data_IF_487351239788
#
_entry.id   IF_487351239788
#
_cell.length_a   1.000
_cell.length_b   1.000
_cell.length_c   1.000
_cell.angle_alpha   90.00
_cell.angle_beta   90.00
_cell.angle_gamma   90.00
#
_symmetry.space_group_name_H-M   'P 1'
#
loop_
_entity.id
_entity.type
_entity.pdbx_description
1 polymer ?
#
# COMPACT_ATOMS: atom_id res chain seq x y z
N UNK A 1 8.13 27.08 -1.85
CA UNK A 1 8.01 25.93 -2.55
C UNK A 1 9.48 25.56 -3.03
N UNK A 2 10.58 24.19 -2.40
CA UNK A 2 11.76 23.48 -3.13
C UNK A 2 11.21 23.29 -4.43
N UNK A 3 12.07 23.91 -5.24
CA UNK A 3 12.49 23.21 -7.19
C UNK A 3 11.73 21.88 -6.39
N UNK A 4 10.81 21.74 -7.33
CA UNK A 4 9.88 20.17 -7.45
C UNK A 4 11.19 19.23 -8.38
N UNK A 5 11.89 19.64 -9.29
CA UNK A 5 13.28 18.88 -9.83
C UNK A 5 13.70 18.26 -9.08
N UNK A 6 14.80 19.18 -8.50
CA UNK A 6 15.27 18.73 -6.89
C UNK A 6 15.00 18.26 -5.66
N UNK A 7 13.83 18.05 -5.58
CA UNK A 7 12.78 17.03 -4.49
C UNK A 7 13.38 15.85 -5.29
N UNK A 8 12.34 15.85 -6.62
CA UNK A 8 12.74 14.15 -6.98
C UNK A 8 13.57 13.91 -7.18
N UNK A 9 15.11 14.72 -7.89
CA UNK A 9 16.11 13.79 -7.36
C UNK A 9 16.64 13.34 -6.93
N UNK A 10 16.34 13.82 -5.50
CA UNK A 10 16.87 13.90 -4.45
C UNK A 10 16.42 12.38 -3.90
N UNK A 11 14.81 12.37 -4.04
CA UNK A 11 14.13 11.30 -4.21
C UNK A 11 14.32 9.76 -4.81
N UNK A 12 14.77 10.09 -5.82
CA UNK A 12 15.78 9.04 -6.97
C UNK A 12 16.82 8.87 -6.42
N UNK A 13 17.99 9.93 -5.71
CA UNK A 13 18.98 9.35 -5.08
C UNK A 13 19.11 8.35 -3.61
N UNK A 14 18.16 8.86 -2.87
CA UNK A 14 16.84 8.22 -1.73
C UNK A 14 16.71 6.54 -2.14
N UNK A 15 16.79 6.47 -3.69
CA UNK A 15 15.85 4.97 -4.12
C UNK A 15 17.39 4.37 -4.04
N UNK A 16 17.92 4.89 -4.57
CA UNK A 16 19.16 4.31 -5.69
C UNK A 16 20.33 3.71 -4.56
N UNK A 17 20.36 4.47 -3.37
CA UNK A 17 21.57 4.09 -2.12
C UNK A 17 20.51 3.34 -1.10
N UNK A 18 19.44 3.31 -1.16
CA UNK A 18 18.68 2.17 -0.31
C UNK A 18 18.18 0.70 -0.73
N UNK A 19 18.12 0.39 -2.04
CA UNK A 19 17.65 -0.69 -2.28
C UNK A 19 18.81 -1.64 -2.93
N UNK A 20 18.81 -2.96 -2.44
CA UNK A 20 19.78 -4.08 -3.10
C UNK A 20 18.64 -5.20 -4.31
N UNK A 21 17.29 -4.62 -4.41
CA UNK A 21 16.54 -5.13 -5.19
C UNK A 21 15.79 -4.28 -6.38
N UNK A 22 15.90 -4.56 -7.91
CA UNK A 22 15.92 -3.57 -8.96
C UNK A 22 14.58 -3.64 -8.77
N UNK A 23 13.24 -4.55 -9.14
CA UNK A 23 12.21 -4.69 -9.22
C UNK A 23 11.49 -3.62 -8.32
N UNK A 24 11.83 -3.36 -7.06
CA UNK A 24 11.61 -2.70 -5.88
C UNK A 24 11.54 -1.02 -5.98
N UNK A 25 13.08 -0.92 -6.78
CA UNK A 25 13.21 0.09 -7.01
C UNK A 25 12.43 0.49 -8.38
N UNK A 26 11.85 -0.27 -9.63
CA UNK A 26 11.60 0.58 -10.60
C UNK A 26 9.52 0.83 -10.09
N UNK A 27 9.35 0.30 -8.84
CA UNK A 27 8.35 1.01 -8.69
C UNK A 27 7.89 2.63 -8.02
N UNK A 28 9.37 2.49 -7.28
CA UNK A 28 9.77 3.60 -6.73
C UNK A 28 9.98 4.78 -7.78
N UNK A 29 10.57 4.56 -8.43
CA UNK A 29 10.96 5.24 -9.97
C UNK A 29 9.59 5.91 -10.78
N UNK A 30 8.81 4.90 -11.29
CA UNK A 30 7.70 5.12 -11.63
C UNK A 30 7.02 5.81 -10.89
N UNK A 31 6.55 5.79 -9.70
CA UNK A 31 5.73 6.91 -8.66
C UNK A 31 6.39 7.69 -9.02
N UNK A 32 7.89 8.14 -8.26
CA UNK A 32 8.86 9.79 -8.63
C UNK A 32 7.88 10.36 -9.68
N UNK A 33 8.36 9.80 -11.18
CA UNK A 33 7.77 10.26 -12.63
C UNK A 33 6.76 10.99 -12.49
N UNK A 34 5.46 9.83 -11.98
CA UNK A 34 4.15 10.31 -12.26
C UNK A 34 3.87 11.68 -11.29
N UNK A 35 4.38 11.62 -10.15
CA UNK A 35 4.54 12.75 -9.45
C UNK A 35 4.91 13.92 -9.75
N UNK A 36 6.13 13.78 -10.32
CA UNK A 36 6.85 15.01 -10.99
C UNK A 36 6.37 15.56 -11.59
N UNK A 37 5.55 15.08 -12.61
CA UNK A 37 4.93 15.15 -14.12
C UNK A 37 3.33 15.89 -13.50
N UNK A 38 2.95 15.28 -12.37
CA UNK A 38 1.56 15.38 -11.72
C UNK A 38 1.87 17.52 -10.74
N UNK A 39 3.58 17.39 -9.71
CA UNK A 39 3.36 18.89 -9.60
C UNK A 39 3.77 19.89 -10.86
N UNK A 40 4.18 19.31 -11.45
CA UNK A 40 5.14 20.12 -13.12
C UNK A 40 3.92 20.76 -14.24
N UNK A 41 2.23 19.76 -14.01
CA UNK A 41 1.46 20.10 -14.82
C UNK A 41 0.49 20.91 -13.57
N UNK A 42 0.80 21.27 -12.52
CA UNK A 42 -0.16 21.96 -12.04
C UNK A 42 -1.51 21.58 -11.08
N UNK A 43 -1.31 20.24 -11.32
CA UNK A 43 -2.46 19.22 -11.44
C UNK A 43 -3.08 18.81 -9.61
N UNK A 44 -1.35 19.07 -9.00
CA UNK A 44 -1.68 18.20 -7.45
C UNK A 44 -1.37 19.80 -6.79
N UNK A 45 -2.25 20.44 -5.97
CA UNK A 45 -2.40 21.68 -5.31
C UNK A 45 -2.37 21.03 -3.71
N UNK A 46 -1.67 21.94 -2.86
CA UNK A 46 -1.03 21.71 -1.55
C UNK A 46 -0.68 19.74 -1.04
N UNK A 47 0.20 19.57 -1.84
CA UNK A 47 0.33 18.31 -1.26
C UNK A 47 1.70 18.33 -0.02
N UNK A 48 1.00 17.93 0.90
CA UNK A 48 1.87 17.56 2.12
C UNK A 48 3.27 16.61 1.98
N UNK A 49 4.42 17.28 1.48
CA UNK A 49 5.53 16.90 1.09
C UNK A 49 6.69 16.55 2.36
N UNK A 50 5.80 16.34 3.82
CA UNK A 50 6.69 16.02 5.15
C UNK A 50 6.48 14.51 5.11
N UNK A 51 5.18 14.09 4.81
CA UNK A 51 5.12 12.59 4.61
C UNK A 51 5.95 11.87 4.11
N UNK A 52 6.26 12.33 2.70
CA UNK A 52 6.98 11.56 1.59
C UNK A 52 8.22 11.81 1.65
N UNK A 53 8.64 12.90 2.51
CA UNK A 53 10.16 13.28 2.78
C UNK A 53 10.70 12.42 4.19
N UNK A 54 9.27 12.28 5.16
CA UNK A 54 9.93 11.30 6.18
C UNK A 54 9.76 9.97 5.99
N UNK A 55 9.02 9.66 5.06
CA UNK A 55 9.43 7.90 4.44
C UNK A 55 10.91 8.14 3.69
N UNK A 56 11.00 9.09 2.87
CA UNK A 56 12.31 8.92 2.06
C UNK A 56 13.24 9.04 3.33
N UNK A 57 13.35 9.82 4.37
CA UNK A 57 14.70 10.26 5.09
C UNK A 57 14.88 9.04 6.28
N UNK A 58 13.65 8.46 6.59
CA UNK A 58 13.64 7.35 7.28
C UNK A 58 14.47 5.83 6.89
N UNK A 59 15.56 5.80 6.73
CA UNK A 59 16.10 4.57 6.34
C UNK A 59 15.64 2.89 6.89
N UNK A 60 15.13 3.01 7.81
CA UNK A 60 14.27 1.48 8.12
C UNK A 60 13.06 1.37 7.47
N UNK A 61 11.97 2.24 6.56
CA UNK A 61 10.88 1.95 6.20
C UNK A 61 11.01 2.28 4.33
N UNK A 62 12.46 2.11 3.74
CA UNK A 62 12.94 1.92 2.70
C UNK A 62 11.82 2.36 0.93
N UNK A 63 12.47 2.54 0.17
CA UNK A 63 12.14 2.86 -1.03
C UNK A 63 10.82 2.70 -1.56
N UNK A 64 10.32 1.14 -1.58
CA UNK A 64 8.95 0.70 -1.76
C UNK A 64 7.61 1.53 -0.72
N UNK A 65 8.11 1.87 0.58
CA UNK A 65 7.51 3.29 1.09
C UNK A 65 7.39 4.66 0.41
N UNK A 66 8.12 5.31 -0.08
CA UNK A 66 8.67 6.38 -0.90
C UNK A 66 7.28 6.37 -1.84
N UNK A 67 6.86 5.48 -2.37
CA UNK A 67 6.64 4.72 -3.50
C UNK A 67 5.09 4.94 -3.61
N UNK A 68 4.80 4.16 -2.10
CA UNK A 68 3.50 3.94 -1.20
C UNK A 68 3.27 5.61 -1.37
N UNK A 69 3.69 6.27 -0.46
CA UNK A 69 3.27 7.30 0.02
C UNK A 69 3.06 8.49 -1.08
N UNK A 70 3.53 8.45 -2.45
CA UNK A 70 3.54 9.06 -3.70
C UNK A 70 2.30 8.63 -4.34
N UNK A 71 2.05 7.81 -4.66
CA UNK A 71 0.70 7.36 -5.09
C UNK A 71 -0.62 7.56 -3.90
N UNK A 72 -0.09 7.77 -2.92
CA UNK A 72 -1.20 7.80 -1.69
C UNK A 72 -1.58 9.08 -1.93
N UNK A 73 -0.71 10.22 -2.07
CA UNK A 73 -0.31 11.37 -1.98
C UNK A 73 -1.02 12.18 -2.83
N UNK A 74 -1.28 11.09 -4.30
CA UNK A 74 -1.87 11.70 -5.76
C UNK A 74 -3.66 11.03 -6.02
N UNK A 75 -4.02 10.63 -4.95
CA UNK A 75 -5.19 9.81 -4.77
C UNK A 75 -6.16 10.81 -4.20
N UNK A 76 -6.31 11.87 -3.79
CA UNK A 76 -6.95 12.65 -3.78
C UNK A 76 -7.45 13.64 -4.74
N UNK A 77 -6.65 13.93 -5.61
CA UNK A 77 -6.65 15.00 -6.80
C UNK A 77 -7.21 13.70 -8.18
N UNK A 78 -6.45 12.74 -8.39
CA UNK A 78 -6.46 11.88 -9.07
C UNK A 78 -7.28 10.71 -9.05
N UNK A 79 -8.13 10.18 -9.22
CA UNK A 79 -9.31 8.69 -9.10
C UNK A 79 -9.03 7.99 -9.72
N UNK A 80 -7.71 8.03 -10.94
CA UNK A 80 -7.51 7.08 -11.95
C UNK A 80 -6.79 6.56 -10.95
N UNK A 81 -5.58 6.82 -10.12
CA UNK A 81 -4.88 6.30 -9.21
C UNK A 81 -5.08 4.94 -8.69
N UNK A 82 -6.34 4.90 -8.13
CA UNK A 82 -7.34 3.37 -7.87
C UNK A 82 -6.68 2.49 -8.85
N UNK A 83 -6.75 2.55 -10.29
CA UNK A 83 -6.35 1.34 -11.29
C UNK A 83 -4.79 1.17 -10.98
N UNK A 84 -4.22 2.00 -10.66
CA UNK A 84 -2.31 1.64 -10.38
C UNK A 84 -2.79 0.47 -8.80
N UNK A 85 -3.21 0.83 -7.75
CA UNK A 85 -3.39 -0.06 -6.69
C UNK A 85 -4.12 -1.57 -7.11
N UNK A 86 -5.19 -1.04 -7.75
CA UNK A 86 -5.85 -2.53 -8.42
C UNK A 86 -5.07 -3.44 -9.25
N UNK A 87 -3.87 -2.79 -9.83
CA UNK A 87 -3.21 -3.06 -10.90
C UNK A 87 -1.81 -4.12 -9.77
N UNK A 88 -1.74 -3.16 -9.06
CA UNK A 88 -0.85 -3.62 -8.02
C UNK A 88 -1.41 -5.10 -7.03
N UNK A 89 -2.48 -4.94 -6.75
CA UNK A 89 -3.42 -5.89 -6.02
C UNK A 89 -3.11 -7.28 -6.93
N UNK A 90 -2.84 -7.47 -7.80
CA UNK A 90 -2.72 -8.36 -8.94
C UNK A 90 -1.62 -9.16 -9.45
N UNK A 91 -0.80 -8.08 -9.39
CA UNK A 91 0.84 -8.21 -9.42
C UNK A 91 1.12 -9.91 -9.59
N UNK A 92 1.98 -10.45 -10.21
CA UNK A 92 3.22 -11.59 -10.16
C UNK A 92 3.76 -11.65 -8.97
N UNK A 93 4.17 -10.46 -8.64
CA UNK A 93 5.49 -10.22 -7.34
C UNK A 93 4.24 -10.19 -6.19
N UNK A 94 4.41 -11.05 -5.52
CA UNK A 94 3.89 -10.86 -3.84
C UNK A 94 4.59 -9.36 -2.58
N UNK A 95 5.49 -8.37 -3.40
CA UNK A 95 5.78 -7.40 -2.59
C UNK A 95 4.97 -6.39 -3.14
N UNK A 96 4.58 -6.01 -4.03
CA UNK A 96 3.81 -5.05 -4.92
C UNK A 96 2.20 -5.55 -4.38
N UNK A 97 1.97 -6.68 -4.33
CA UNK A 97 0.34 -7.20 -3.68
C UNK A 97 0.54 -6.76 -2.38
N UNK A 98 1.48 -7.25 -1.61
CA UNK A 98 1.66 -6.26 -0.11
C UNK A 98 1.35 -4.78 0.01
N UNK A 99 2.27 -4.25 -0.95
CA UNK A 99 2.27 -2.53 -0.91
C UNK A 99 0.40 -2.17 -1.16
N UNK A 100 -0.14 -2.52 -2.39
CA UNK A 100 -1.55 -2.28 -2.44
C UNK A 100 -2.48 -2.49 -1.14
N UNK A 101 -2.21 -4.04 -0.53
CA UNK A 101 -2.74 -4.19 0.72
C UNK A 101 -2.80 -3.27 2.27
N UNK A 102 -1.21 -3.78 2.51
CA UNK A 102 -0.39 -2.13 3.84
C UNK A 102 -1.27 -0.84 3.90
N UNK A 103 -1.26 0.01 2.19
CA UNK A 103 -1.73 1.10 1.83
C UNK A 103 -3.62 0.90 2.60
N UNK A 104 -4.42 -0.16 2.56
CA UNK A 104 -5.31 -0.13 3.31
C UNK A 104 -5.95 0.54 4.43
N UNK A 105 -4.90 0.83 5.03
CA UNK A 105 -5.20 1.57 6.50
C UNK A 105 -5.20 2.89 5.75
N UNK A 106 -4.74 3.64 4.86
CA UNK A 106 -4.66 5.20 4.84
C UNK A 106 -6.39 5.51 4.77
N UNK A 107 -6.85 6.49 5.21
CA UNK A 107 -7.95 7.18 5.22
C UNK A 107 -8.18 7.68 3.70
N UNK A 108 -7.33 8.03 2.71
CA UNK A 108 -7.57 8.40 1.22
C UNK A 108 -8.02 7.15 0.34
N UNK A 109 -7.93 6.20 0.89
CA UNK A 109 -8.08 4.91 0.19
C UNK A 109 -9.66 4.63 0.30
N UNK A 110 -10.49 4.99 -0.72
CA UNK A 110 -12.20 4.93 -0.61
C UNK A 110 -12.46 3.37 0.26
N UNK A 111 -13.31 3.16 1.16
CA UNK A 111 -14.04 1.90 1.68
C UNK A 111 -14.04 1.46 0.55
N UNK A 112 -14.59 1.08 -0.80
CA UNK A 112 -15.07 0.76 -1.52
C UNK A 112 -13.49 -0.22 -2.19
N UNK A 113 -12.44 0.77 -2.28
CA UNK A 113 -11.25 0.08 -3.18
C UNK A 113 -10.47 -0.78 -1.89
N UNK A 114 -10.61 -0.08 -0.48
CA UNK A 114 -10.24 -1.23 0.59
C UNK A 114 -10.68 -2.29 0.65
N UNK A 115 -11.77 -2.54 0.55
CA UNK A 115 -12.51 -3.86 0.23
C UNK A 115 -12.46 -4.90 -0.43
N UNK A 116 -12.17 -4.40 -1.71
CA UNK A 116 -11.79 -4.76 -2.89
C UNK A 116 -10.18 -5.37 -2.68
N UNK A 117 -9.22 -4.85 -2.91
CA UNK A 117 -8.27 -4.96 -2.11
C UNK A 117 -8.28 -5.93 -1.11
N UNK A 118 -9.14 -6.00 -0.03
CA UNK A 118 -8.98 -7.20 1.17
C UNK A 118 -9.03 -8.36 0.90
N UNK A 119 -10.33 -7.83 -0.31
CA UNK A 119 -10.78 -9.42 -0.27
C UNK A 119 -9.91 -10.16 -1.36
N UNK A 120 -9.71 -9.85 -2.41
CA UNK A 120 -8.44 -10.47 -3.35
C UNK A 120 -6.99 -11.00 -2.49
N UNK A 121 -6.90 -10.10 -1.75
CA UNK A 121 -5.35 -10.53 -0.56
C UNK A 121 -5.77 -11.74 0.54
N UNK A 122 -7.19 -11.69 1.13
CA UNK A 122 -6.99 -12.66 2.08
C UNK A 122 -7.21 -13.96 1.46
N UNK A 123 -6.78 -14.44 -0.26
CA UNK A 123 -6.89 -15.77 -0.96
C UNK A 123 -5.41 -15.58 -1.56
N UNK A 124 -4.51 -14.87 -1.20
CA UNK A 124 -3.13 -14.97 -2.12
C UNK A 124 -1.87 -15.82 -1.74
N UNK A 125 -1.56 -15.98 -2.67
CA UNK A 125 -0.16 -17.38 -2.35
C UNK A 125 0.96 -17.27 -1.46
N UNK A 126 1.05 -15.87 -1.11
CA UNK A 126 2.01 -15.35 0.00
C UNK A 126 1.25 -15.28 1.11
N UNK A 127 1.77 -16.07 2.26
CA UNK A 127 1.26 -15.80 3.38
C UNK A 127 1.35 -14.02 4.47
N UNK A 128 2.48 -13.59 3.81
CA UNK A 128 2.80 -12.24 4.33
C UNK A 128 1.70 -11.71 3.77
N UNK A 129 0.84 -11.71 2.78
CA UNK A 129 0.04 -10.55 1.60
C UNK A 129 -0.92 -11.07 2.75
N UNK A 130 -1.44 -12.22 2.98
CA UNK A 130 -2.67 -12.75 3.69
C UNK A 130 -3.00 -12.29 4.95
N UNK A 131 -1.72 -12.43 5.93
CA UNK A 131 -1.68 -11.84 7.20
C UNK A 131 -1.91 -10.23 7.24
N UNK A 132 -1.20 -9.60 6.23
CA UNK A 132 -1.91 -8.18 5.91
C UNK A 132 -2.87 -7.74 5.56
N UNK A 133 -3.46 -8.42 4.66
CA UNK A 133 -4.52 -8.85 4.44
C UNK A 133 -5.85 -8.90 5.68
N UNK A 134 -5.79 -9.67 6.19
CA UNK A 134 -6.61 -10.03 7.79
C UNK A 134 -6.33 -8.81 8.67
N UNK A 135 -5.17 -8.62 8.59
CA UNK A 135 -4.68 -7.29 9.43
C UNK A 135 -5.55 -5.89 9.17
N UNK A 136 -5.78 -5.77 7.69
CA UNK A 136 -5.97 -4.34 7.19
C UNK A 136 -7.65 -4.23 7.15
N UNK A 137 -8.50 -5.74 6.99
CA UNK A 137 -9.93 -5.99 7.48
C UNK A 137 -10.16 -5.47 8.89
N UNK A 138 -9.10 -5.97 9.82
CA UNK A 138 -9.63 -5.76 11.30
C UNK A 138 -9.38 -4.05 11.65
N UNK A 139 -8.14 -3.31 11.23
CA UNK A 139 -8.24 -2.21 11.54
C UNK A 139 -9.20 -1.07 10.80
N UNK A 140 -9.67 -1.16 9.18
CA UNK A 140 -10.21 -0.27 9.02
C UNK A 140 -12.01 -1.27 9.28
N UNK A 141 -11.87 -2.18 9.95
CA UNK A 141 -13.24 -2.04 10.22
C UNK A 141 -14.54 -2.99 9.17
N UNK A 142 -13.38 -3.60 8.25
CA UNK A 142 -14.29 -4.09 6.89
C UNK A 142 -15.22 -5.19 7.56
N UNK A 143 -16.63 -5.03 8.21
CA UNK A 143 -17.40 -6.67 8.74
C UNK A 143 -17.58 -6.72 7.65
N UNK A 144 -18.04 -6.32 6.60
CA UNK A 144 -18.73 -7.21 5.21
C UNK A 144 -18.07 -8.48 4.65
N UNK A 145 -16.36 -8.56 5.07
CA UNK A 145 -15.61 -9.48 4.79
C UNK A 145 -15.35 -11.06 5.93
N UNK A 146 -15.44 -10.44 7.17
CA UNK A 146 -15.59 -11.60 7.59
C UNK A 146 -16.17 -12.99 7.51
N UNK A 147 -17.20 -13.21 6.55
CA UNK A 147 -17.52 -14.08 6.24
C UNK A 147 -16.34 -15.06 5.29
N UNK A 148 -16.01 -14.13 4.44
CA UNK A 148 -14.21 -14.45 3.91
C UNK A 148 -12.94 -14.45 4.56
N UNK A 149 -13.12 -14.34 5.58
CA UNK A 149 -11.83 -14.59 6.83
C UNK A 149 -12.29 -15.23 7.77
N UNK A 150 -13.74 -16.20 8.07
CA UNK A 150 -13.95 -17.68 7.97
C UNK A 150 -13.82 -18.32 7.35
N UNK A 151 -14.02 -18.42 5.89
CA UNK A 151 -13.62 -19.03 5.09
C UNK A 151 -11.94 -19.05 5.05
N UNK A 152 -11.49 -18.13 4.88
CA UNK A 152 -9.69 -18.25 5.22
C UNK A 152 -9.51 -19.67 6.48
N UNK A 153 -10.08 -19.31 7.43
CA UNK A 153 -9.70 -19.92 8.63
C UNK A 153 -9.36 -21.88 8.43
N UNK A 154 -10.67 -21.77 7.92
CA UNK A 154 -10.83 -23.48 7.29
C UNK A 154 -9.71 -23.69 6.22
N UNK A 155 -9.12 -23.30 5.61
CA UNK A 155 -8.31 -23.68 4.76
C UNK A 155 -6.67 -23.10 4.70
N UNK A 156 -6.13 -22.32 6.36
CA UNK A 156 -5.26 -21.64 5.90
C UNK A 156 -3.99 -22.86 6.94
N UNK A 157 -3.06 -22.64 6.57
CA UNK A 157 -2.14 -24.00 6.76
C UNK A 157 -0.79 -23.07 7.65
N UNK A 158 -0.88 -21.94 6.98
CA UNK A 158 0.49 -20.89 7.63
C UNK A 158 -0.32 -20.70 9.55
N UNK A 159 0.19 -21.09 10.32
CA UNK A 159 0.27 -21.01 11.66
C UNK A 159 0.34 -19.26 12.04
N UNK A 160 0.76 -18.60 11.70
CA UNK A 160 0.80 -17.56 12.34
C UNK A 160 -0.57 -16.35 11.58
N UNK A 161 -0.80 -16.99 10.25
CA UNK A 161 -2.16 -16.07 9.53
C UNK A 161 -3.31 -16.79 10.56
N UNK A 162 -3.37 -18.13 10.74
CA UNK A 162 -3.71 -18.91 11.78
C UNK A 162 -4.34 -17.97 12.69
N UNK A 163 -3.09 -18.03 13.85
CA UNK A 163 -3.25 -17.35 14.98
C UNK A 163 -4.14 -16.48 14.92
N UNK A 164 -3.53 -15.37 14.35
CA UNK A 164 -4.48 -13.61 13.84
C UNK A 164 -5.39 -13.59 13.44
N UNK A 165 -6.01 -14.74 12.49
CA UNK A 165 -7.27 -15.04 12.03
C UNK A 165 -8.05 -15.25 13.35
N UNK A 166 -8.05 -16.45 14.04
CA UNK A 166 -8.37 -16.43 15.38
C UNK A 166 -8.36 -15.30 16.02
N UNK A 167 -7.57 -14.23 16.59
CA UNK A 167 -7.96 -13.35 17.42
C UNK A 167 -8.73 -12.30 16.67
N UNK A 168 -8.44 -11.91 14.88
CA UNK A 168 -9.29 -10.91 14.53
C UNK A 168 -10.75 -11.46 15.14
N UNK A 169 -11.01 -12.77 14.53
CA UNK A 169 -12.58 -13.46 14.45
C UNK A 169 -12.96 -12.70 16.16
N UNK A 170 -12.72 -13.26 17.55
CA UNK A 170 -12.92 -13.31 18.09
C UNK A 170 -12.98 -11.94 18.62
N UNK A 171 -12.61 -10.96 18.03
CA UNK A 171 -12.58 -9.14 18.27
C UNK A 171 -13.29 -8.56 17.68
N UNK A 172 -13.38 -9.01 16.34
CA UNK A 172 -14.67 -8.61 15.19
C UNK A 172 -16.26 -8.87 15.80
N UNK A 173 -16.44 -9.94 16.27
CA UNK A 173 -17.47 -10.64 16.53
C UNK A 173 -18.02 -10.19 18.23
N UNK A 174 -17.72 -9.54 19.01
CA UNK A 174 -17.67 -8.82 20.33
C UNK A 174 -18.23 -7.73 19.98
N UNK A 175 -18.60 -6.28 18.80
CA UNK A 175 -18.54 -5.33 19.16
C UNK A 175 -19.89 -5.25 18.00
#
# INVERSE_FOLDING_TARGET
MENIDDYCRWLREVVANSEKNPDDADLSYRAIDGFEEAMKSRMLVDVDLDKITIAAKCRRVGPREIGRELLLAMLDDFPQIESTWRNLSISSLAHERWLAVSAIQDERISFDLAKELAEKALDDKSSKVRLCAVDRVFVRYIESLLPAIKNREKVEKDRKVLQYIHWVLNHMEQT
#
